data_IF_741285987112
#
_entry.id   IF_741285987112
#
_cell.length_a   1.000
_cell.length_b   1.000
_cell.length_c   1.000
_cell.angle_alpha   90.00
_cell.angle_beta   90.00
_cell.angle_gamma   90.00
#
_symmetry.space_group_name_H-M   'P 1'
#
loop_
_entity.id
_entity.type
_entity.pdbx_description
1 polymer ?
#
# COMPACT_ATOMS: atom_id res chain seq x y z
N UNK A 1 6.46 -4.12 5.84
CA UNK A 1 6.94 -5.61 5.29
C UNK A 1 6.85 -5.89 4.06
N UNK A 2 5.77 -5.47 3.19
CA UNK A 2 6.20 -5.72 1.72
C UNK A 2 6.58 -5.06 0.59
N UNK A 3 6.68 -3.28 1.26
CA UNK A 3 7.31 -2.14 0.91
C UNK A 3 9.11 -2.84 0.64
N UNK A 4 8.93 -3.23 1.90
CA UNK A 4 10.56 -3.45 2.51
C UNK A 4 11.11 -4.76 1.55
N UNK A 5 10.30 -5.43 1.16
CA UNK A 5 10.60 -6.65 0.01
C UNK A 5 10.93 -5.94 -1.14
N UNK A 6 10.34 -4.91 -1.82
CA UNK A 6 10.03 -4.26 -3.03
C UNK A 6 11.64 -3.54 -2.60
N UNK A 7 11.59 -2.79 -1.74
CA UNK A 7 13.17 -2.14 -1.61
C UNK A 7 14.27 -2.97 -1.72
N UNK A 8 14.11 -4.44 -1.32
CA UNK A 8 15.23 -5.26 -1.72
C UNK A 8 14.91 -6.03 -2.38
N UNK A 9 14.40 -5.69 -3.89
CA UNK A 9 13.69 -6.55 -4.72
C UNK A 9 15.51 -7.21 -5.41
N UNK A 10 16.25 -6.67 -5.52
CA UNK A 10 18.11 -6.70 -5.94
C UNK A 10 18.30 -7.73 -5.39
N UNK A 11 17.97 -8.20 -3.83
CA UNK A 11 19.00 -9.34 -3.19
C UNK A 11 17.85 -10.44 -2.97
N UNK A 12 16.49 -9.87 -2.75
CA UNK A 12 15.52 -10.85 -2.09
C UNK A 12 14.83 -11.53 -3.40
N UNK A 13 14.32 -12.57 -3.62
CA UNK A 13 14.39 -13.33 -4.82
C UNK A 13 12.98 -14.02 -4.72
N UNK A 14 12.96 -14.35 -3.28
CA UNK A 14 11.59 -15.56 -3.05
C UNK A 14 11.10 -15.06 -2.19
N UNK A 15 10.13 -15.16 -1.26
CA UNK A 15 9.15 -14.73 -0.32
C UNK A 15 7.77 -15.51 -0.44
N UNK A 16 7.73 -15.98 1.15
CA UNK A 16 6.56 -16.98 1.16
C UNK A 16 6.18 -16.41 2.56
N UNK A 17 4.80 -15.89 2.45
CA UNK A 17 4.39 -15.84 3.44
C UNK A 17 3.17 -17.22 4.36
N UNK A 18 3.82 -17.14 5.73
CA UNK A 18 3.21 -18.09 6.46
C UNK A 18 2.25 -17.62 7.36
N UNK A 19 1.08 -18.25 6.80
CA UNK A 19 0.45 -19.23 5.86
C UNK A 19 -0.49 -18.85 5.44
N UNK A 20 -1.24 -19.46 4.59
CA UNK A 20 -1.92 -19.16 3.25
C UNK A 20 -3.51 -19.18 3.89
N UNK A 21 -3.72 -20.28 4.51
CA UNK A 21 -5.11 -20.79 5.28
C UNK A 21 -5.19 -20.66 6.41
N UNK A 22 -5.86 -20.20 7.51
CA UNK A 22 -6.19 -20.26 8.61
C UNK A 22 -5.22 -19.91 9.32
N UNK A 23 -4.26 -21.10 9.60
CA UNK A 23 -3.17 -20.71 10.44
C UNK A 23 -2.08 -19.68 10.35
N UNK A 24 -2.11 -18.60 10.70
CA UNK A 24 -2.04 -17.13 10.82
C UNK A 24 -1.88 -16.69 9.22
N UNK A 25 -2.91 -16.72 8.90
CA UNK A 25 -3.58 -16.63 7.51
C UNK A 25 -3.93 -15.12 6.70
N UNK A 26 -3.57 -14.71 5.44
CA UNK A 26 -4.62 -13.92 4.90
C UNK A 26 -6.16 -14.27 4.82
N UNK A 27 -6.33 -15.76 4.33
CA UNK A 27 -7.55 -16.33 3.92
C UNK A 27 -8.06 -17.08 5.36
N UNK A 28 -9.12 -17.30 5.60
CA UNK A 28 -9.81 -18.15 6.26
C UNK A 28 -11.37 -18.90 5.75
N UNK A 29 -11.31 -19.83 6.61
CA UNK A 29 -12.24 -20.60 6.00
C UNK A 29 -13.45 -21.52 7.20
N UNK A 30 -14.63 -21.98 6.98
CA UNK A 30 -15.28 -22.43 7.59
C UNK A 30 -16.00 -23.64 6.90
N UNK A 31 -16.97 -24.64 7.28
CA UNK A 31 -18.01 -25.90 6.82
C UNK A 31 -18.57 -24.77 5.70
N UNK A 32 -18.99 -23.39 6.32
CA UNK A 32 -20.22 -22.95 5.16
C UNK A 32 -19.14 -21.73 4.17
N UNK A 33 -17.96 -21.11 4.60
CA UNK A 33 -17.27 -20.85 3.43
C UNK A 33 -16.23 -20.22 4.03
N UNK A 34 -15.75 -19.11 3.14
CA UNK A 34 -14.11 -18.50 3.41
C UNK A 34 -14.40 -16.81 3.25
N UNK A 35 -13.51 -16.33 3.77
CA UNK A 35 -13.11 -14.95 3.84
C UNK A 35 -12.03 -14.65 4.07
N UNK A 36 -11.65 -13.16 3.93
CA UNK A 36 -10.28 -12.24 3.57
C UNK A 36 -10.17 -11.31 5.19
N UNK A 37 -8.70 -12.16 5.56
CA UNK A 37 -8.31 -11.57 6.70
C UNK A 37 -7.88 -10.12 6.34
N UNK A 38 -7.56 -9.00 7.13
CA UNK A 38 -6.83 -7.78 7.13
C UNK A 38 -5.82 -7.99 6.13
N UNK A 39 -5.05 -8.47 6.41
CA UNK A 39 -3.94 -8.75 5.80
C UNK A 39 -3.97 -9.62 4.03
N UNK A 40 -4.90 -9.77 4.00
CA UNK A 40 -5.28 -10.35 2.67
C UNK A 40 -4.67 -9.41 1.43
N UNK A 41 -5.93 -7.91 1.59
CA UNK A 41 -5.80 -7.09 0.86
C UNK A 41 -4.14 -6.28 1.00
N UNK A 42 -3.33 -6.11 1.65
CA UNK A 42 -1.98 -5.46 1.38
C UNK A 42 -1.39 -6.59 0.25
N UNK A 43 -1.42 -8.06 0.84
CA UNK A 43 -0.89 -8.81 -0.20
C UNK A 43 -1.52 -8.76 -1.36
N UNK A 44 -2.69 -9.12 -1.52
CA UNK A 44 -3.30 -9.21 -3.09
C UNK A 44 -2.78 -7.64 -4.17
N UNK A 45 -2.72 -6.60 -3.41
CA UNK A 45 -2.24 -5.85 -4.07
C UNK A 45 -0.72 -5.28 -4.61
N UNK A 46 -0.17 -5.75 -3.35
CA UNK A 46 1.57 -5.84 -4.09
C UNK A 46 1.39 -7.36 -4.76
N UNK A 47 0.75 -7.96 -5.13
CA UNK A 47 1.14 -9.65 -5.82
C UNK A 47 0.61 -8.72 -7.12
N UNK A 48 -1.08 -8.05 -7.57
CA UNK A 48 -1.06 -7.58 -8.49
C UNK A 48 -0.40 -6.56 -9.01
N UNK A 49 -0.04 -5.65 -7.97
CA UNK A 49 0.57 -4.52 -9.23
C UNK A 49 2.15 -3.96 -8.73
N UNK A 50 2.36 -5.15 -7.93
CA UNK A 50 4.14 -4.93 -7.95
C UNK A 50 4.95 -5.70 -8.46
N UNK A 51 4.31 -5.63 -10.03
CA UNK A 51 5.08 -6.70 -10.97
C UNK A 51 5.91 -5.85 -11.89
N UNK A 52 6.73 -5.73 -12.20
CA UNK A 52 7.92 -5.02 -13.45
C UNK A 52 9.06 -5.16 -12.85
N UNK A 53 9.57 -3.13 -12.51
CA UNK A 53 10.64 -2.68 -12.45
C UNK A 53 10.44 -2.32 -10.69
N UNK A 54 11.06 -2.59 -9.72
CA UNK A 54 10.77 -1.77 -8.44
C UNK A 54 11.89 -0.73 -8.70
N UNK A 55 11.56 0.62 -8.08
CA UNK A 55 12.14 1.86 -8.47
C UNK A 55 12.50 2.17 -6.99
N UNK A 56 13.71 2.62 -6.53
CA UNK A 56 14.05 3.27 -5.29
C UNK A 56 13.21 4.77 -5.24
N UNK A 57 12.36 5.21 -4.36
CA UNK A 57 11.67 6.44 -4.30
C UNK A 57 12.69 7.17 -3.54
N UNK A 58 13.12 8.85 -4.14
CA UNK A 58 13.54 9.64 -2.85
C UNK A 58 12.46 10.18 -2.11
N UNK A 59 12.75 9.67 -0.88
CA UNK A 59 11.05 10.28 -0.14
C UNK A 59 11.78 11.26 1.23
N UNK A 60 11.06 11.94 1.14
CA UNK A 60 11.36 12.96 2.60
C UNK A 60 9.70 12.90 3.24
N UNK A 61 9.89 12.36 4.18
CA UNK A 61 9.13 12.12 5.73
C UNK A 61 9.42 12.95 7.15
N UNK A 62 8.34 13.75 7.42
CA UNK A 62 8.36 13.76 8.89
C UNK A 62 9.24 12.34 9.85
N UNK A 63 9.52 12.51 11.28
CA UNK A 63 10.42 11.46 11.70
C UNK A 63 9.83 11.38 12.68
N UNK A 64 9.70 10.34 13.62
CA UNK A 64 9.06 10.11 15.00
C UNK A 64 10.37 9.17 15.92
N UNK A 65 10.61 9.03 17.17
CA UNK A 65 11.04 8.12 17.70
C UNK A 65 9.89 7.30 18.87
N UNK A 66 10.03 5.67 18.62
CA UNK A 66 9.73 4.77 19.40
C UNK A 66 10.64 4.62 20.29
N UNK A 67 9.85 3.94 21.35
CA UNK A 67 10.69 3.12 22.45
C UNK A 67 12.45 2.35 22.05
N UNK A 68 11.89 1.66 20.38
CA UNK A 68 12.85 0.99 20.04
C UNK A 68 13.86 1.56 18.84
N UNK A 69 13.34 2.42 18.26
CA UNK A 69 14.10 2.63 16.73
C UNK A 69 13.74 4.51 16.59
N UNK A 70 14.82 5.19 16.47
CA UNK A 70 14.78 6.88 16.29
C UNK A 70 14.95 7.01 14.77
N UNK A 71 14.22 8.26 14.56
CA UNK A 71 14.63 8.95 13.01
C UNK A 71 13.19 8.14 12.16
N UNK A 72 12.44 7.09 12.95
CA UNK A 72 11.33 6.23 11.98
C UNK A 72 10.69 7.30 10.98
N UNK A 73 10.49 7.77 9.48
CA UNK A 73 9.83 7.98 8.60
C UNK A 73 7.89 7.70 9.04
N UNK A 74 7.69 8.55 9.42
CA UNK A 74 6.15 8.04 9.32
C UNK A 74 5.34 7.95 7.91
N UNK A 75 5.73 8.34 6.73
CA UNK A 75 5.94 7.79 5.58
C UNK A 75 6.91 6.77 5.02
N UNK A 76 6.34 5.55 4.44
CA UNK A 76 7.48 4.61 3.83
C UNK A 76 6.58 4.13 2.52
N UNK A 77 7.31 3.83 1.28
CA UNK A 77 6.70 4.32 0.61
C UNK A 77 7.54 2.91 -0.34
N UNK A 78 7.45 2.22 -1.71
CA UNK A 78 7.72 1.61 -2.93
C UNK A 78 7.14 1.71 -3.84
N UNK A 79 7.72 2.33 -4.85
CA UNK A 79 7.54 2.30 -6.38
C UNK A 79 7.70 1.30 -7.46
N UNK A 80 6.73 0.82 -8.39
CA UNK A 80 7.00 -0.11 -9.07
C UNK A 80 6.77 0.01 -10.79
N UNK A 81 7.66 0.22 -11.67
CA UNK A 81 7.16 0.27 -12.62
C UNK A 81 6.91 -1.07 -13.71
N UNK A 82 5.63 -1.04 -14.34
CA UNK A 82 5.33 -1.93 -15.07
C UNK A 82 5.72 -2.63 -16.25
N UNK A 83 5.42 -3.38 -17.06
CA UNK A 83 5.72 -3.41 -18.32
C UNK A 83 5.07 -2.61 -19.42
N UNK A 84 3.71 -2.40 -18.98
CA UNK A 84 3.05 -1.70 -19.86
C UNK A 84 3.11 -0.01 -19.59
N UNK A 85 3.94 0.35 -18.84
CA UNK A 85 4.31 1.75 -18.26
C UNK A 85 3.27 1.90 -17.04
N UNK A 86 2.90 1.36 -16.45
CA UNK A 86 1.93 1.87 -15.74
C UNK A 86 2.96 2.15 -14.52
N UNK A 87 2.83 2.75 -13.63
CA UNK A 87 3.28 3.25 -12.10
C UNK A 87 2.95 2.72 -11.24
N UNK A 88 3.33 2.07 -10.09
CA UNK A 88 2.04 1.66 -8.94
C UNK A 88 2.68 2.56 -7.34
N UNK A 89 2.02 3.21 -6.77
CA UNK A 89 3.18 3.73 -5.70
C UNK A 89 2.52 2.83 -4.61
N UNK A 90 3.36 1.98 -3.71
CA UNK A 90 2.77 1.49 -2.05
C UNK A 90 3.17 2.52 -1.54
N UNK A 91 2.30 3.01 -0.34
CA UNK A 91 2.52 3.76 0.46
C UNK A 91 1.67 3.54 1.72
N UNK A 92 2.50 3.19 3.35
CA UNK A 92 2.31 2.94 3.97
C UNK A 92 2.14 4.24 5.54
N UNK A 93 1.60 4.73 5.79
CA UNK A 93 1.06 5.95 6.89
C UNK A 93 1.03 5.89 8.26
N UNK A 94 2.54 5.38 8.53
CA UNK A 94 2.13 5.44 10.45
C UNK A 94 1.71 6.02 11.55
N UNK A 95 1.37 7.38 11.02
CA UNK A 95 1.08 8.42 12.35
C UNK A 95 -0.28 7.49 12.47
N UNK A 96 -0.61 8.01 13.86
CA UNK A 96 -2.11 7.53 14.34
C UNK A 96 -3.04 8.51 14.44
N UNK A 97 -2.43 9.96 14.24
CA UNK A 97 -3.35 10.85 14.70
C UNK A 97 -3.57 12.31 13.40
N UNK A 98 -2.52 12.09 11.98
CA UNK A 98 -2.15 12.43 11.40
C UNK A 98 -2.20 12.08 9.69
N UNK A 99 -3.29 12.87 9.11
CA UNK A 99 -3.41 12.51 7.42
C UNK A 99 -2.40 13.49 7.13
N UNK A 100 -1.82 12.38 5.66
CA UNK A 100 -0.26 13.43 5.06
C UNK A 100 -0.92 13.62 3.65
N UNK A 101 -0.56 14.22 3.08
CA UNK A 101 -0.49 14.76 1.56
C UNK A 101 1.12 14.72 0.97
N UNK A 102 0.50 13.55 0.20
CA UNK A 102 1.64 13.43 -0.90
C UNK A 102 2.11 13.51 -1.58
N UNK A 103 3.28 14.42 -2.07
CA UNK A 103 3.79 14.91 -3.29
C UNK A 103 4.35 13.87 -4.02
N UNK A 104 3.51 13.34 -5.38
CA UNK A 104 4.24 12.75 -6.18
C UNK A 104 4.82 13.49 -7.67
N UNK A 105 6.23 13.98 -7.31
CA UNK A 105 6.94 14.37 -8.38
C UNK A 105 6.99 13.35 -9.87
N UNK A 106 6.18 13.37 -10.55
CA UNK A 106 6.18 12.31 -11.48
C UNK A 106 6.48 12.29 -12.99
N UNK A 107 7.16 13.75 -12.97
CA UNK A 107 7.30 14.56 -14.60
C UNK A 107 8.04 14.11 -15.64
N UNK A 108 9.10 13.21 -15.00
CA UNK A 108 9.97 12.06 -15.69
C UNK A 108 8.98 11.33 -16.53
N UNK A 109 7.92 10.76 -15.91
CA UNK A 109 7.07 9.65 -16.67
C UNK A 109 5.66 10.53 -17.42
N UNK A 110 6.80 10.82 -18.85
CA UNK A 110 5.36 11.52 -19.65
C UNK A 110 4.21 10.34 -20.38
N UNK A 111 3.24 11.20 -19.97
CA UNK A 111 1.83 10.75 -20.51
C UNK A 111 1.54 10.00 -18.92
N UNK A 112 2.01 9.81 -18.10
CA UNK A 112 1.13 9.29 -17.16
C UNK A 112 -0.09 9.68 -16.73
N UNK A 113 -1.24 9.38 -16.14
CA UNK A 113 -2.49 9.75 -15.82
C UNK A 113 -2.58 8.75 -14.12
N UNK A 114 -2.97 10.03 -13.51
CA UNK A 114 -3.84 8.74 -12.79
C UNK A 114 -5.22 8.23 -12.74
N UNK A 115 -5.07 6.72 -12.07
CA UNK A 115 -6.45 5.97 -12.12
C UNK A 115 -6.91 5.27 -11.24
N UNK A 116 -6.38 5.29 -10.25
CA UNK A 116 -6.93 4.79 -9.03
C UNK A 116 -6.17 4.95 -7.23
N UNK A 117 -6.73 4.98 -6.64
CA UNK A 117 -6.40 5.02 -5.04
C UNK A 117 -6.96 4.13 -4.24
N UNK A 118 -6.42 3.14 -3.71
CA UNK A 118 -7.05 1.90 -2.77
C UNK A 118 -6.09 2.20 -1.76
N UNK A 119 -7.36 2.62 -0.51
CA UNK A 119 -6.73 3.00 0.70
C UNK A 119 -7.38 2.11 1.48
N UNK A 120 -6.72 0.85 2.01
CA UNK A 120 -7.14 0.57 3.95
C UNK A 120 -7.19 1.12 4.90
N UNK A 121 -7.70 1.25 5.50
CA UNK A 121 -7.75 2.36 6.60
C UNK A 121 -9.04 1.96 7.61
N UNK A 122 -9.06 2.30 9.10
CA UNK A 122 -9.98 1.80 9.48
C UNK A 122 -9.77 2.65 10.43
N UNK A 123 -11.18 3.05 11.37
CA UNK A 123 -10.35 3.92 12.76
C UNK A 123 -10.50 3.71 13.87
N UNK A 124 -10.92 2.22 14.11
CA UNK A 124 -10.54 1.22 15.39
C UNK A 124 -9.54 0.19 15.07
N UNK A 125 -8.09 0.83 15.45
CA UNK A 125 -7.19 -0.41 14.83
C UNK A 125 -7.59 -1.67 16.11
N UNK A 126 -8.15 -2.21 16.25
CA UNK A 126 -8.44 -3.53 16.88
C UNK A 126 -9.50 -4.26 16.08
N UNK A 127 -9.95 -3.65 14.98
CA UNK A 127 -11.30 -4.31 14.04
C UNK A 127 -10.84 -5.31 13.19
N UNK A 128 -11.07 -6.45 13.26
CA UNK A 128 -11.07 -7.41 12.60
C UNK A 128 -12.34 -7.94 11.35
N UNK A 129 -11.75 -8.59 10.42
CA UNK A 129 -12.56 -9.83 9.28
C UNK A 129 -13.18 -11.07 10.08
N UNK A 130 -14.49 -11.08 10.34
CA UNK A 130 -14.82 -12.59 10.78
C UNK A 130 -16.04 -13.02 9.90
N UNK A 131 -16.43 -14.36 9.93
CA UNK A 131 -17.22 -14.87 8.96
C UNK A 131 -18.52 -13.77 8.68
N UNK A 132 -19.32 -13.50 9.99
CA UNK A 132 -20.23 -13.12 10.19
C UNK A 132 -20.75 -11.46 9.47
N UNK A 133 -18.88 -11.07 9.81
CA UNK A 133 -18.72 -9.77 9.03
C UNK A 133 -17.66 -9.53 8.44
N UNK A 134 -17.52 -10.39 7.17
CA UNK A 134 -16.46 -10.51 6.72
C UNK A 134 -15.49 -9.31 5.76
N UNK A 135 -15.95 -8.13 5.89
CA UNK A 135 -15.99 -6.91 5.00
C UNK A 135 -15.99 -5.96 6.21
N UNK A 136 -15.46 -6.04 7.72
CA UNK A 136 -15.40 -4.64 8.28
C UNK A 136 -14.43 -3.96 8.37
N UNK A 137 -13.26 -4.20 7.79
CA UNK A 137 -12.04 -3.72 7.38
C UNK A 137 -11.23 -4.45 6.00
N UNK A 138 -12.07 -3.36 5.12
CA UNK A 138 -11.75 -3.53 3.30
C UNK A 138 -11.54 -2.75 2.91
N UNK A 139 -11.00 -2.29 1.70
CA UNK A 139 -10.25 -1.47 1.02
C UNK A 139 -11.23 -0.30 0.10
N UNK A 140 -11.12 0.71 0.69
CA UNK A 140 -11.96 1.57 -0.79
C UNK A 140 -10.72 2.03 -1.71
N UNK A 141 -11.36 2.28 -2.82
CA UNK A 141 -11.29 2.69 -3.97
C UNK A 141 -11.63 4.25 -4.65
N UNK A 142 -11.08 5.36 -4.73
CA UNK A 142 -10.76 6.51 -5.39
C UNK A 142 -10.60 6.35 -6.31
N UNK A 143 -11.04 7.40 -7.28
CA UNK A 143 -11.07 7.68 -8.80
C UNK A 143 -10.54 9.22 -8.92
N UNK A 144 -10.52 9.83 -8.21
CA UNK A 144 -9.61 11.17 -7.94
C UNK A 144 -8.46 11.55 -7.30
N UNK A 145 -7.67 12.32 -7.55
CA UNK A 145 -6.73 12.59 -6.72
C UNK A 145 -5.79 14.05 -7.81
N UNK A 146 -5.85 14.98 -6.90
CA UNK A 146 -5.32 16.47 -7.05
C UNK A 146 -4.15 16.20 -7.73
N UNK A 147 -4.16 16.94 -8.61
CA UNK A 147 -2.82 16.89 -9.48
C UNK A 147 -2.63 18.67 -10.64
N UNK A 148 -1.22 18.54 -10.72
CA UNK A 148 -0.77 20.12 -11.32
C UNK A 148 0.48 19.57 -12.06
N UNK A 149 0.86 20.03 -13.10
CA UNK A 149 1.69 20.12 -13.83
C UNK A 149 2.64 18.65 -13.96
N UNK A 150 2.02 17.18 -13.58
CA UNK A 150 2.66 16.33 -13.75
C UNK A 150 3.14 15.52 -11.89
N UNK A 151 2.41 16.51 -11.00
CA UNK A 151 2.97 16.04 -10.15
C UNK A 151 1.12 15.66 -9.48
N UNK A 152 0.92 15.05 -8.46
CA UNK A 152 -0.25 14.22 -7.81
C UNK A 152 0.01 14.30 -6.50
N UNK A 153 -1.31 14.52 -5.56
CA UNK A 153 -1.22 14.64 -4.17
C UNK A 153 -2.10 14.20 -3.75
N UNK A 154 -1.97 12.73 -3.39
CA UNK A 154 -2.68 11.44 -3.02
C UNK A 154 -3.19 11.72 -1.22
N UNK A 155 -3.84 12.06 -0.40
CA UNK A 155 -4.20 11.97 1.11
C UNK A 155 -4.16 10.68 0.90
N UNK A 156 -3.12 10.42 2.22
CA UNK A 156 -2.74 9.31 2.92
C UNK A 156 -3.30 9.26 4.60
N UNK A 157 -4.71 8.64 4.63
CA UNK A 157 -5.25 9.24 5.86
C UNK A 157 -4.33 7.88 7.13
N UNK A 158 -4.75 8.65 8.52
CA UNK A 158 -3.57 8.00 9.50
C UNK A 158 -3.82 6.93 9.25
N UNK A 159 -2.66 5.54 9.86
CA UNK A 159 -2.97 4.50 9.95
C UNK A 159 -3.55 3.73 8.67
N UNK A 160 -2.94 4.25 7.71
CA UNK A 160 -3.34 3.99 6.10
C UNK A 160 -2.18 3.15 5.61
N UNK A 161 -2.82 2.19 4.51
CA UNK A 161 -1.86 1.30 3.37
C UNK A 161 -2.90 2.15 2.51
N UNK A 162 -1.90 2.23 1.59
CA UNK A 162 -2.38 2.92 0.26
C UNK A 162 -1.64 2.67 -1.09
N UNK A 163 -2.32 2.27 -2.39
CA UNK A 163 -1.48 1.18 -3.39
C UNK A 163 -2.30 2.64 -4.50
N UNK A 164 -1.37 3.75 -5.04
CA UNK A 164 -1.75 4.56 -6.14
C UNK A 164 -1.13 4.29 -7.40
N UNK A 165 -2.32 4.09 -8.08
CA UNK A 165 -1.64 3.94 -9.21
C UNK A 165 -1.96 4.85 -10.62
N UNK A 166 -0.84 4.77 -11.75
CA UNK A 166 -0.87 5.37 -12.51
C UNK A 166 -0.63 4.61 -13.88
N UNK A 167 -1.42 5.03 -15.04
CA UNK A 167 -1.73 4.04 -16.28
C UNK A 167 -0.95 5.50 -17.07
N UNK A 168 -0.33 4.72 -18.11
CA UNK A 168 -0.12 5.81 -19.12
C UNK A 168 -1.34 6.05 -20.56
N UNK A 169 -1.21 7.27 -20.85
CA UNK A 169 -2.30 7.64 -21.17
C UNK A 169 -2.22 8.04 -22.80
#
# INVERSE_FOLDING_TARGET
>A
MLITLLHNADRVKIACLAQLVNVIAPIMTSERGCWAQTTYWPFLYTSLYGRGTSLRPILKSPQYSSAEFDNVPFIDAAAVEGEDGSLTIFALNRSSDSDFQLSCDLRAFAGLRFDTHIVLHHEDIAATNTEAAPNTVAPVTRHECAQLDGRFTPVLPALSWNVIRFMKG
#
